data_IF_742655882657
#
_entry.id   IF_742655882657
#
_cell.length_a   1.000
_cell.length_b   1.000
_cell.length_c   1.000
_cell.angle_alpha   90.00
_cell.angle_beta   90.00
_cell.angle_gamma   90.00
#
_symmetry.space_group_name_H-M   'P 1'
#
loop_
_entity.id
_entity.type
_entity.pdbx_description
1 polymer ?
#
# COMPACT_ATOMS: atom_id res chain seq x y z
N UNK A 1 -0.92 -12.77 -20.55
CA UNK A 1 -2.34 -11.75 -19.20
C UNK A 1 -3.08 -13.08 -18.40
N UNK A 2 -3.09 -12.64 -17.59
CA UNK A 2 -3.86 -13.63 -16.09
C UNK A 2 -5.26 -14.18 -17.01
N UNK A 3 -5.39 -15.16 -17.37
CA UNK A 3 -6.61 -15.76 -17.71
C UNK A 3 -7.35 -16.01 -16.65
N UNK A 4 -8.53 -15.41 -16.13
CA UNK A 4 -9.67 -15.87 -15.40
C UNK A 4 -10.57 -14.88 -15.19
N UNK A 5 -11.81 -15.31 -14.47
CA UNK A 5 -12.70 -14.31 -14.48
C UNK A 5 -12.33 -12.76 -14.21
N UNK A 6 -12.61 -11.52 -14.01
CA UNK A 6 -12.25 -10.70 -13.74
C UNK A 6 -13.53 -9.68 -13.09
N UNK A 7 -13.69 -8.82 -12.06
CA UNK A 7 -14.26 -7.99 -11.34
C UNK A 7 -13.57 -6.69 -11.60
N UNK A 8 -14.52 -5.22 -12.66
CA UNK A 8 -14.05 -4.03 -12.80
C UNK A 8 -14.44 -3.69 -11.67
N UNK A 9 -14.70 -2.16 -11.46
CA UNK A 9 -15.02 -1.83 -9.72
C UNK A 9 -14.16 0.01 -10.02
N UNK A 10 -15.36 0.44 -10.02
CA UNK A 10 -15.52 2.31 -10.31
C UNK A 10 -15.74 2.84 -9.51
N UNK A 11 -14.75 3.54 -8.60
CA UNK A 11 -14.94 4.32 -7.33
C UNK A 11 -14.65 5.83 -7.44
N UNK A 12 -15.54 6.73 -7.19
CA UNK A 12 -15.15 8.21 -7.26
C UNK A 12 -15.46 8.66 -5.66
N UNK A 13 -14.48 9.29 -5.30
CA UNK A 13 -14.07 10.02 -3.71
C UNK A 13 -14.27 11.22 -4.19
N UNK A 14 -15.31 11.57 -3.49
CA UNK A 14 -16.05 13.26 -3.42
C UNK A 14 -15.81 13.96 -2.08
N UNK A 15 -15.31 15.13 -1.92
CA UNK A 15 -15.23 15.86 -0.84
C UNK A 15 -15.98 17.15 -1.50
N UNK A 16 -17.09 17.46 -0.16
CA UNK A 16 -17.97 18.87 -0.24
C UNK A 16 -18.91 18.69 -1.82
N UNK A 17 -19.03 17.50 -1.87
CA UNK A 17 -20.14 17.01 -2.90
C UNK A 17 -19.56 17.26 -4.33
N UNK A 18 -18.52 17.25 -4.64
CA UNK A 18 -17.32 17.48 -5.79
C UNK A 18 -16.42 16.10 -5.91
N UNK A 19 -16.72 15.61 -6.79
CA UNK A 19 -15.65 14.58 -6.83
C UNK A 19 -14.82 15.00 -7.23
N UNK A 20 -13.23 14.05 -6.22
CA UNK A 20 -11.89 14.88 -6.65
C UNK A 20 -10.69 14.00 -7.00
N UNK A 21 -11.23 12.20 -6.90
CA UNK A 21 -10.59 11.23 -7.45
C UNK A 21 -11.52 10.37 -7.96
N UNK A 22 -11.45 9.75 -9.20
CA UNK A 22 -11.86 8.33 -9.75
C UNK A 22 -10.81 7.32 -9.33
N UNK A 23 -11.12 5.62 -9.61
CA UNK A 23 -10.28 4.92 -9.38
C UNK A 23 -11.21 4.04 -10.59
N UNK A 24 -10.36 3.17 -11.18
CA UNK A 24 -10.85 1.86 -11.89
C UNK A 24 -10.06 0.98 -11.46
N UNK A 25 -10.29 -0.21 -10.67
CA UNK A 25 -10.19 -1.62 -10.09
C UNK A 25 -10.33 -2.56 -10.95
N UNK A 26 -9.12 -3.22 -10.98
CA UNK A 26 -9.41 -4.51 -11.99
C UNK A 26 -9.18 -5.87 -11.16
N UNK A 27 -9.73 -6.76 -10.58
CA UNK A 27 -10.00 -7.67 -9.72
C UNK A 27 -9.75 -8.88 -10.77
N UNK A 28 -9.04 -9.54 -10.99
CA UNK A 28 -8.52 -10.94 -11.99
C UNK A 28 -8.11 -12.04 -11.10
N UNK A 29 -9.46 -13.23 -11.32
CA UNK A 29 -8.81 -14.09 -10.02
C UNK A 29 -8.18 -15.31 -10.98
N UNK A 30 -7.54 -15.75 -10.63
CA UNK A 30 -6.80 -17.04 -11.17
C UNK A 30 -6.90 -18.41 -10.21
N UNK A 31 -6.66 -19.09 -10.43
CA UNK A 31 -6.60 -20.53 -9.35
C UNK A 31 -6.02 -20.50 -8.42
N UNK A 32 -5.03 -20.13 -8.36
CA UNK A 32 -3.66 -19.98 -6.90
C UNK A 32 -3.37 -18.08 -6.30
N UNK A 33 -3.98 -17.03 -7.29
CA UNK A 33 -3.59 -15.91 -7.19
C UNK A 33 -4.74 -15.23 -7.38
N UNK A 34 -4.70 -13.63 -7.10
CA UNK A 34 -5.61 -12.51 -7.41
C UNK A 34 -4.54 -11.16 -7.52
N UNK A 35 -4.64 -11.24 -9.18
CA UNK A 35 -4.15 -9.87 -9.40
C UNK A 35 -5.06 -9.10 -9.69
N UNK A 36 -4.57 -7.55 -8.92
CA UNK A 36 -5.60 -6.22 -8.37
C UNK A 36 -4.71 -5.22 -9.30
N UNK A 37 -5.56 -4.58 -11.12
CA UNK A 37 -5.11 -3.74 -10.97
C UNK A 37 -5.90 -2.22 -11.38
N UNK A 38 -4.96 -0.99 -10.48
CA UNK A 38 -5.40 -0.17 -10.23
C UNK A 38 -5.13 1.19 -10.94
N UNK A 39 -6.25 1.61 -11.25
CA UNK A 39 -5.68 3.37 -12.35
C UNK A 39 -6.39 4.19 -11.14
N UNK A 40 -5.82 5.15 -10.91
CA UNK A 40 -6.03 6.46 -10.30
C UNK A 40 -5.92 8.01 -10.68
N UNK A 41 -6.94 8.41 -10.83
CA UNK A 41 -7.14 9.93 -11.83
C UNK A 41 -7.61 10.77 -10.57
N UNK A 42 -6.95 11.70 -10.53
CA UNK A 42 -7.71 13.29 -10.31
C UNK A 42 -8.47 13.79 -10.92
N UNK A 43 -9.82 13.93 -10.32
CA UNK A 43 -10.44 14.83 -11.17
C UNK A 43 -11.17 16.17 -10.57
N UNK A 44 -11.61 16.70 -11.16
CA UNK A 44 -12.42 17.81 -10.51
C UNK A 44 -11.12 19.16 -9.98
N UNK A 45 -11.84 19.29 -8.82
CA UNK A 45 -10.47 20.54 -7.92
C UNK A 45 -9.94 19.29 -7.50
N UNK A 46 -9.42 18.28 -7.67
CA UNK A 46 -7.99 17.69 -7.07
C UNK A 46 -7.13 17.79 -8.27
N UNK A 47 -7.54 17.91 -9.36
CA UNK A 47 -6.30 18.43 -10.42
C UNK A 47 -5.34 19.67 -10.27
N UNK A 48 -6.10 20.80 -9.29
CA UNK A 48 -5.67 21.90 -8.77
C UNK A 48 -4.40 21.50 -7.48
N UNK A 49 -4.37 20.67 -7.19
CA UNK A 49 -3.48 19.88 -5.59
C UNK A 49 -1.94 20.20 -6.44
N UNK A 50 -1.05 20.85 -5.59
CA UNK A 50 0.39 20.59 -6.19
C UNK A 50 1.24 19.42 -5.73
N UNK A 51 0.39 18.61 -4.53
CA UNK A 51 0.87 17.85 -3.92
C UNK A 51 -0.12 16.69 -3.54
N UNK A 52 0.11 15.40 -3.07
CA UNK A 52 -0.81 15.00 -2.21
C UNK A 52 0.43 13.52 -1.19
N UNK A 53 -0.36 13.88 0.01
CA UNK A 53 0.32 12.95 0.99
C UNK A 53 0.61 11.66 0.78
N UNK A 54 -0.77 10.45 0.16
CA UNK A 54 0.03 9.63 -0.54
C UNK A 54 -1.10 9.31 -2.07
N UNK A 55 -1.02 8.21 -2.73
CA UNK A 55 -1.66 7.79 -2.92
C UNK A 55 -1.39 6.11 -3.34
N UNK A 56 -2.24 5.18 -3.16
CA UNK A 56 -1.80 3.59 -2.63
C UNK A 56 -3.35 3.08 -2.32
N UNK A 57 -3.40 1.44 -2.33
CA UNK A 57 -4.57 1.01 -2.11
C UNK A 57 -4.51 0.43 -0.39
N UNK A 58 -5.50 0.09 0.17
CA UNK A 58 -5.44 -0.07 1.81
C UNK A 58 -6.10 -1.53 1.98
N UNK A 59 -5.41 -2.17 2.38
CA UNK A 59 -6.35 -3.50 2.91
C UNK A 59 -5.98 -4.09 4.27
N UNK A 60 -7.58 -4.72 4.48
CA UNK A 60 -7.55 -5.37 5.50
C UNK A 60 -7.35 -6.43 5.75
N UNK A 61 -6.10 -6.88 6.74
CA UNK A 61 -5.60 -8.34 7.15
C UNK A 61 -6.21 -8.80 8.30
N UNK A 62 -6.16 -10.15 8.54
CA UNK A 62 -6.53 -10.29 9.78
C UNK A 62 -5.64 -10.41 10.79
N UNK A 63 -5.59 -10.85 12.45
CA UNK A 63 -5.03 -10.48 13.48
C UNK A 63 -4.17 -11.26 13.40
N UNK A 64 -3.90 -12.54 12.84
CA UNK A 64 -3.03 -13.31 13.56
C UNK A 64 -1.53 -13.38 12.18
N UNK A 65 -1.77 -12.20 10.86
CA UNK A 65 -0.93 -12.29 10.38
C UNK A 65 -0.05 -11.20 10.76
N UNK A 66 1.19 -11.62 11.87
CA UNK A 66 1.65 -10.65 12.81
C UNK A 66 3.12 -10.71 12.42
N UNK A 67 3.73 -11.51 11.17
CA UNK A 67 4.94 -11.60 10.32
C UNK A 67 4.95 -10.73 9.77
N UNK A 68 5.78 -9.77 9.13
CA UNK A 68 5.77 -9.25 8.04
C UNK A 68 7.77 -9.63 7.30
N UNK A 69 7.56 -9.69 6.00
CA UNK A 69 8.49 -9.91 5.15
C UNK A 69 8.41 -8.91 4.04
N UNK A 70 9.59 -8.66 3.62
CA UNK A 70 9.34 -7.73 2.37
C UNK A 70 11.01 -7.74 1.89
N UNK A 71 10.92 -7.26 0.74
CA UNK A 71 12.27 -6.81 -0.10
C UNK A 71 11.99 -4.94 -1.03
N UNK A 72 13.06 -4.70 -0.45
CA UNK A 72 12.57 -3.47 -0.58
C UNK A 72 14.05 -2.63 0.87
N UNK A 73 13.64 -1.22 0.71
CA UNK A 73 14.89 -0.57 1.86
C UNK A 73 14.03 -0.88 3.05
N UNK A 74 15.13 -1.41 4.11
CA UNK A 74 14.87 -1.55 5.76
C UNK A 74 16.01 -1.24 6.50
N UNK A 75 16.17 -2.50 7.81
CA UNK A 75 14.62 -2.73 8.52
C UNK A 75 14.03 -1.59 8.89
N UNK A 76 14.12 -0.38 9.07
CA UNK A 76 13.69 0.41 9.89
C UNK A 76 12.70 1.48 8.34
N UNK A 77 12.44 2.53 9.06
CA UNK A 77 11.01 3.36 8.37
C UNK A 77 12.11 3.97 7.22
N UNK A 78 11.52 4.26 6.44
CA UNK A 78 12.37 5.01 4.84
C UNK A 78 11.22 5.59 4.15
N UNK A 79 11.34 6.49 3.68
CA UNK A 79 10.70 7.35 3.09
C UNK A 79 11.66 7.78 1.36
N UNK A 80 10.15 8.28 1.03
CA UNK A 80 10.55 8.47 -0.99
C UNK A 80 12.16 9.68 -0.86
N UNK A 81 12.35 10.57 0.34
CA UNK A 81 13.19 11.62 0.86
C UNK A 81 14.47 11.21 1.58
N UNK A 82 13.94 9.94 2.27
CA UNK A 82 14.53 9.62 3.39
C UNK A 82 14.76 8.19 3.39
N UNK A 83 15.55 7.99 2.68
CA UNK A 83 16.22 6.28 2.67
C UNK A 83 17.65 5.91 2.41
N UNK A 84 18.33 6.71 2.31
CA UNK A 84 19.93 6.45 1.84
C UNK A 84 20.79 5.65 2.56
N UNK A 85 20.13 6.11 4.35
CA UNK A 85 20.78 5.05 5.43
C UNK A 85 19.74 3.53 5.12
N UNK A 86 18.72 3.47 4.35
CA UNK A 86 18.21 2.12 4.59
C UNK A 86 18.65 0.84 3.21
N UNK A 87 19.23 0.08 3.76
CA UNK A 87 19.76 -0.86 2.83
C UNK A 87 18.32 -1.51 1.55
N UNK A 88 18.63 -1.72 0.91
CA UNK A 88 17.67 -2.71 -0.24
C UNK A 88 18.15 -3.76 -0.23
N UNK A 89 17.25 -5.12 0.31
CA UNK A 89 17.59 -6.34 0.91
C UNK A 89 16.04 -7.27 1.14
N UNK A 90 16.07 -8.54 1.59
CA UNK A 90 15.32 -9.36 2.20
C UNK A 90 15.27 -8.69 3.82
N UNK A 91 14.00 -8.33 4.43
CA UNK A 91 13.80 -7.98 5.88
C UNK A 91 12.75 -8.53 6.33
N UNK A 92 12.86 -8.70 7.55
CA UNK A 92 11.55 -9.73 8.05
C UNK A 92 11.51 -8.73 9.88
N UNK A 93 10.30 -9.33 9.88
CA UNK A 93 9.62 -8.93 11.51
C UNK A 93 8.78 -8.52 12.02
N UNK A 94 8.59 -8.14 12.77
CA UNK A 94 6.95 -8.64 13.49
C UNK A 94 6.26 -7.35 12.72
N UNK A 95 4.89 -7.35 12.87
CA UNK A 95 4.07 -6.30 12.42
C UNK A 95 4.29 -5.20 13.09
N UNK A 96 3.85 -5.46 15.10
CA UNK A 96 4.57 -4.17 15.82
C UNK A 96 6.04 -3.60 15.99
N UNK A 97 6.86 -4.22 15.54
CA UNK A 97 8.09 -3.53 15.44
C UNK A 97 8.16 -2.81 13.90
N UNK A 98 7.04 -2.45 13.17
CA UNK A 98 7.20 -1.67 11.99
C UNK A 98 6.57 -0.45 12.16
N UNK A 99 5.72 -0.37 13.93
CA UNK A 99 5.70 1.24 14.14
C UNK A 99 6.50 1.38 14.88
N UNK A 100 6.59 3.13 14.36
CA UNK A 100 7.30 3.85 14.86
C UNK A 100 6.54 4.63 16.09
N UNK A 101 7.18 4.55 17.59
CA UNK A 101 6.20 5.08 18.53
C UNK A 101 6.95 6.64 19.29
N UNK A 102 6.43 8.00 17.67
CA UNK A 102 6.62 9.23 18.12
C UNK A 102 5.38 9.80 19.10
N UNK A 103 5.80 10.57 20.12
CA UNK A 103 5.78 11.01 20.88
C UNK A 103 3.94 11.90 20.50
N UNK A 104 4.07 12.65 19.29
CA UNK A 104 3.24 13.07 18.71
C UNK A 104 2.72 11.91 17.35
N UNK A 105 1.46 11.48 17.31
CA UNK A 105 1.05 10.94 16.38
C UNK A 105 0.99 10.85 15.31
N UNK A 106 1.32 10.76 14.15
CA UNK A 106 1.77 10.85 12.53
C UNK A 106 1.79 9.59 12.31
N UNK A 107 1.89 9.86 10.57
CA UNK A 107 2.45 8.27 9.50
C UNK A 107 3.51 8.55 9.87
N UNK A 108 3.82 6.79 10.24
CA UNK A 108 4.88 5.84 10.69
C UNK A 108 5.38 4.71 9.81
N UNK A 109 6.31 3.98 9.80
CA UNK A 109 6.59 2.74 9.62
C UNK A 109 6.61 2.46 8.07
N UNK A 110 6.96 3.67 7.10
CA UNK A 110 7.17 3.58 5.83
C UNK A 110 8.25 2.97 5.24
N UNK A 111 7.96 2.22 4.13
CA UNK A 111 9.12 0.77 3.70
C UNK A 111 8.79 1.45 2.34
N UNK A 112 10.12 2.07 1.93
CA UNK A 112 10.11 2.85 0.41
C UNK A 112 11.13 1.46 -0.65
N UNK A 113 10.47 1.77 -2.09
CA UNK A 113 11.11 0.47 -2.96
C UNK A 113 11.01 -0.36 -2.51
N UNK A 114 9.67 -1.29 -2.10
CA UNK A 114 9.51 -2.11 -1.80
C UNK A 114 9.11 -2.80 -3.15
N UNK A 115 9.17 -4.11 -3.39
CA UNK A 115 9.25 -5.06 -4.71
C UNK A 115 7.90 -5.71 -4.47
N UNK A 116 8.69 -6.38 -3.65
CA UNK A 116 7.01 -7.45 -2.74
C UNK A 116 7.42 -7.55 -1.09
N UNK A 117 5.90 -7.90 -0.51
CA UNK A 117 5.83 -7.83 0.84
C UNK A 117 4.89 -8.88 0.54
N UNK A 118 5.30 -9.64 2.38
CA UNK A 118 4.62 -10.91 2.74
C UNK A 118 3.88 -10.86 3.88
N UNK A 119 2.39 -11.16 4.36
CA UNK A 119 2.62 -11.17 6.02
C UNK A 119 1.93 -12.47 6.25
N UNK A 120 2.53 -13.56 7.23
CA UNK A 120 2.13 -14.73 7.47
C UNK A 120 1.56 -14.72 9.13
N UNK A 121 0.96 -16.00 9.30
CA UNK A 121 1.05 -16.47 10.47
C UNK A 121 2.22 -17.21 10.99
N UNK A 122 2.56 -16.53 12.46
CA UNK A 122 3.79 -17.41 12.80
C UNK A 122 3.58 -18.59 13.17
N UNK A 123 2.57 -19.45 13.62
CA UNK A 123 1.90 -20.89 13.37
C UNK A 123 1.16 -21.48 12.24
N UNK A 124 2.47 -21.32 11.30
CA UNK A 124 1.83 -22.05 10.06
C UNK A 124 3.19 -21.91 9.51
#
# INVERSE_FOLDING_TARGET
>A
AAEGPSLRVTERFAARGQTCFQTETTYTFGATEVTISVNASAVGPAKRLATLPRVGVRFAAAARLSEAKWLGCGPGESYADRKAAAPWAIHRGTVDEQHVPYIVPGENGGKADVHWAALADPKQ
#
